data_IF_358735726526
#
_entry.id   IF_358735726526
#
_cell.length_a   1.000
_cell.length_b   1.000
_cell.length_c   1.000
_cell.angle_alpha   90.00
_cell.angle_beta   90.00
_cell.angle_gamma   90.00
#
_symmetry.space_group_name_H-M   'P 1'
#
loop_
_entity.id
_entity.type
_entity.pdbx_description
1 polymer ?
#
# COMPACT_ATOMS: atom_id res chain seq x y z
N UNK A 1 -23.28 7.37 -12.80
CA UNK A 1 -22.48 8.18 -12.68
C UNK A 1 -22.47 7.97 -12.81
N UNK A 2 -21.63 7.37 -12.62
CA UNK A 2 -21.24 7.86 -12.41
C UNK A 2 -20.46 8.25 -12.74
N UNK A 3 -20.41 7.71 -11.86
CA UNK A 3 -19.77 8.26 -12.07
C UNK A 3 -19.13 8.10 -12.02
N UNK A 4 -18.89 8.48 -12.46
CA UNK A 4 -18.38 8.67 -11.93
C UNK A 4 -17.70 8.52 -11.77
N UNK A 5 -17.35 8.56 -11.66
CA UNK A 5 -16.92 8.62 -11.91
C UNK A 5 -16.02 8.80 -12.02
N UNK A 6 -16.00 8.80 -11.45
CA UNK A 6 -14.96 8.73 -11.85
C UNK A 6 -14.14 9.50 -11.56
N UNK A 7 -14.00 9.26 -12.08
CA UNK A 7 -13.39 9.43 -11.71
C UNK A 7 -12.52 9.93 -11.73
N UNK A 8 -12.45 9.85 -11.70
CA UNK A 8 -11.75 10.07 -11.87
C UNK A 8 -10.90 9.96 -11.50
N UNK A 9 -10.68 9.83 -11.23
CA UNK A 9 -10.06 10.28 -11.56
C UNK A 9 -9.40 10.56 -11.37
N UNK A 10 -9.33 10.56 -11.76
CA UNK A 10 -8.37 11.11 -11.73
C UNK A 10 -7.75 11.46 -11.35
N UNK A 11 -7.81 11.55 -10.86
CA UNK A 11 -7.03 11.53 -10.73
C UNK A 11 -6.40 11.18 -10.29
N UNK A 12 -6.83 11.09 -9.65
CA UNK A 12 -6.08 10.31 -8.99
C UNK A 12 -5.58 9.52 -9.78
N UNK A 13 -5.15 9.31 -10.41
CA UNK A 13 -4.38 8.46 -11.10
C UNK A 13 -3.22 8.25 -10.82
N UNK A 14 -2.36 9.59 -9.64
CA UNK A 14 -0.90 9.35 -9.51
C UNK A 14 -1.19 8.68 -8.52
N UNK A 15 -2.05 7.96 -7.78
CA UNK A 15 -1.84 7.05 -6.86
C UNK A 15 -1.94 5.69 -6.96
N UNK A 16 -0.70 4.94 -7.06
CA UNK A 16 -0.12 3.60 -7.01
C UNK A 16 -0.52 2.97 -5.79
N UNK A 17 -1.87 1.65 -5.97
CA UNK A 17 -2.42 0.81 -5.29
C UNK A 17 -1.70 -0.03 -5.28
N UNK A 18 -0.89 -0.98 -4.44
CA UNK A 18 0.35 -2.09 -4.52
C UNK A 18 -0.02 -3.26 -3.48
N UNK A 19 -1.14 -4.09 -3.85
CA UNK A 19 -1.58 -5.10 -3.51
C UNK A 19 -0.53 -6.16 -2.72
N UNK A 20 -0.54 -6.82 -1.42
CA UNK A 20 0.09 -7.95 -1.49
C UNK A 20 -0.79 -8.55 -0.85
N UNK A 21 -0.78 -9.80 -2.06
CA UNK A 21 -1.68 -11.05 -1.87
C UNK A 21 -1.60 -12.45 -2.44
N UNK A 22 0.27 -12.20 -1.95
CA UNK A 22 0.36 -13.71 -1.72
C UNK A 22 1.57 -13.90 -1.08
N UNK A 23 2.23 -14.86 -0.78
CA UNK A 23 3.83 -15.23 0.13
C UNK A 23 4.66 -15.07 -0.56
N UNK A 24 5.23 -14.18 -1.81
CA UNK A 24 6.49 -14.18 -2.24
C UNK A 24 7.23 -13.45 -0.56
N UNK A 25 8.27 -13.72 -0.59
CA UNK A 25 9.48 -13.33 0.42
C UNK A 25 8.96 -11.67 0.60
N UNK A 26 9.26 -10.68 1.80
CA UNK A 26 9.25 -9.75 1.92
C UNK A 26 10.42 -8.49 1.37
N UNK A 27 11.54 -9.38 1.07
CA UNK A 27 12.22 -8.51 0.44
C UNK A 27 12.08 -8.37 -0.77
N UNK A 28 11.25 -9.53 -1.57
CA UNK A 28 11.27 -9.26 -3.00
C UNK A 28 10.07 -7.99 -3.37
N UNK A 29 9.10 -8.00 -2.22
CA UNK A 29 7.93 -7.13 -2.25
C UNK A 29 8.57 -6.20 -2.32
N UNK A 30 9.79 -6.32 -1.30
CA UNK A 30 9.75 -4.65 -0.83
C UNK A 30 10.90 -3.77 -2.47
N UNK A 31 11.66 -4.65 -2.46
CA UNK A 31 12.41 -4.12 -3.64
C UNK A 31 11.14 -3.76 -5.26
N UNK A 32 10.17 -4.27 -5.43
CA UNK A 32 9.14 -4.08 -6.82
C UNK A 32 8.42 -3.11 -6.20
N UNK A 33 8.00 -2.62 -4.75
CA UNK A 33 7.50 -1.35 -4.37
C UNK A 33 8.45 -0.50 -4.20
N UNK A 34 9.85 -0.43 -4.29
CA UNK A 34 10.69 0.62 -4.14
C UNK A 34 10.64 1.18 -5.49
N UNK A 35 10.56 0.25 -7.03
CA UNK A 35 10.79 0.17 -8.08
C UNK A 35 9.24 1.88 -8.12
N UNK A 36 8.18 1.31 -7.77
CA UNK A 36 7.12 2.23 -7.95
C UNK A 36 6.97 3.51 -7.16
N UNK A 37 7.82 3.59 -5.85
CA UNK A 37 7.44 4.76 -4.66
C UNK A 37 8.66 5.55 -5.90
N UNK A 38 9.90 5.15 -6.37
CA UNK A 38 10.80 6.27 -6.68
C UNK A 38 10.32 6.89 -8.35
N UNK A 39 9.54 5.89 -9.35
CA UNK A 39 8.96 6.22 -9.93
C UNK A 39 7.77 7.34 -10.31
N UNK A 40 6.77 7.34 -9.13
CA UNK A 40 5.35 7.85 -8.61
C UNK A 40 6.00 8.90 -7.56
N UNK A 41 6.85 8.53 -6.71
CA UNK A 41 6.89 9.59 -5.58
C UNK A 41 5.94 9.04 -4.69
N UNK A 42 4.94 8.54 -4.61
CA UNK A 42 4.00 7.58 -3.60
C UNK A 42 3.73 6.50 -3.92
N UNK A 43 3.70 5.72 -3.04
CA UNK A 43 2.95 4.37 -3.35
C UNK A 43 1.88 3.98 -1.95
N UNK A 44 0.62 3.38 -2.37
CA UNK A 44 -0.24 3.30 -0.95
C UNK A 44 -0.05 1.44 -1.44
N UNK A 45 0.26 0.71 -0.47
CA UNK A 45 0.34 -0.55 -0.23
C UNK A 45 -0.68 -0.92 0.86
N UNK A 46 -1.40 -2.27 0.51
CA UNK A 46 -2.45 -2.70 0.89
C UNK A 46 -2.51 -4.13 1.20
N UNK A 47 -3.24 -4.78 2.14
CA UNK A 47 -3.26 -6.30 2.31
C UNK A 47 -4.32 -6.82 3.47
N UNK A 48 -4.90 -7.40 2.62
CA UNK A 48 -5.75 -8.04 3.76
C UNK A 48 -5.74 -9.38 4.45
N UNK A 49 -6.31 -9.65 5.62
CA UNK A 49 -6.02 -10.83 6.60
C UNK A 49 -4.56 -11.08 6.78
N UNK A 50 -4.21 -11.99 6.55
CA UNK A 50 -2.63 -12.52 7.15
C UNK A 50 -1.94 -11.76 6.22
N UNK A 51 -2.22 -11.28 4.93
CA UNK A 51 -1.05 -9.90 4.69
C UNK A 51 -0.79 -8.83 5.18
N UNK A 52 -1.69 -8.78 6.20
CA UNK A 52 -1.37 -7.34 7.03
C UNK A 52 -0.33 -7.30 7.62
N UNK A 53 0.64 -8.10 8.23
CA UNK A 53 1.63 -8.20 8.72
C UNK A 53 2.83 -8.19 7.48
N UNK A 54 2.62 -8.48 6.56
CA UNK A 54 3.83 -8.19 5.22
C UNK A 54 3.41 -6.80 5.26
N UNK A 55 2.36 -6.29 4.80
CA UNK A 55 2.05 -4.48 4.42
C UNK A 55 3.30 -4.03 5.00
N UNK A 56 2.88 -4.17 7.13
CA UNK A 56 3.47 -3.61 8.10
C UNK A 56 5.17 -3.67 7.62
N UNK A 57 5.45 -5.13 7.87
CA UNK A 57 7.16 -5.04 7.37
C UNK A 57 7.90 -4.47 6.05
N UNK A 58 6.72 -4.94 5.08
CA UNK A 58 7.64 -4.11 3.74
C UNK A 58 7.59 -2.70 3.95
N UNK A 59 6.70 -2.07 4.71
CA UNK A 59 6.89 -0.57 4.82
C UNK A 59 7.78 -0.48 5.29
N UNK A 60 8.22 -0.53 6.59
CA UNK A 60 9.30 -0.76 7.34
C UNK A 60 10.52 -0.76 6.67
N UNK A 61 10.89 -1.38 5.66
CA UNK A 61 11.64 -1.90 4.87
C UNK A 61 12.14 -0.89 4.29
N UNK A 62 11.04 -0.14 3.74
CA UNK A 62 11.10 0.67 2.72
C UNK A 62 11.80 2.19 3.42
N UNK A 63 11.17 2.43 4.43
CA UNK A 63 11.03 3.53 5.13
C UNK A 63 12.70 3.69 5.90
N UNK A 64 12.63 2.17 6.77
CA UNK A 64 13.92 2.35 7.35
C UNK A 64 15.22 1.91 6.81
N UNK A 65 15.00 1.21 5.73
CA UNK A 65 16.64 0.53 5.18
C UNK A 65 16.92 1.27 3.63
N UNK A 66 15.59 0.99 2.61
CA UNK A 66 15.64 1.31 1.44
C UNK A 66 16.08 2.76 1.47
N UNK A 67 14.74 3.70 2.16
CA UNK A 67 14.87 4.82 1.70
C UNK A 67 15.48 6.25 2.97
N UNK A 68 15.04 5.30 4.25
CA UNK A 68 15.68 6.19 4.97
C UNK A 68 15.16 7.36 4.96
N UNK A 69 15.67 8.49 5.27
CA UNK A 69 15.09 9.97 5.41
C UNK A 69 14.61 10.64 4.06
N UNK A 70 14.49 9.51 3.04
CA UNK A 70 13.91 10.38 1.74
C UNK A 70 12.50 10.12 1.71
N UNK A 71 12.17 9.33 2.48
CA UNK A 71 9.97 9.31 2.66
C UNK A 71 9.96 9.08 3.59
N UNK A 72 8.82 9.20 3.98
CA UNK A 72 7.76 9.21 5.05
C UNK A 72 6.54 8.67 5.09
N UNK A 73 5.70 7.68 6.57
CA UNK A 73 4.45 7.56 6.08
C UNK A 73 3.77 8.80 6.05
N UNK A 74 2.85 8.72 5.27
CA UNK A 74 1.92 9.70 4.92
C UNK A 74 0.28 9.43 5.55
N UNK A 75 0.00 8.23 5.52
CA UNK A 75 -1.24 8.16 6.31
C UNK A 75 -1.61 5.97 6.45
N UNK A 76 -1.77 5.52 7.35
CA UNK A 76 -2.37 4.40 7.64
C UNK A 76 -3.49 4.19 8.33
N UNK A 77 -4.55 3.03 7.33
CA UNK A 77 -5.85 3.07 7.23
C UNK A 77 -5.53 1.48 7.64
N UNK A 78 -6.73 1.26 8.97
CA UNK A 78 -6.37 0.02 9.16
C UNK A 78 -8.81 0.04 8.77
N UNK A 79 -8.82 -1.28 8.62
CA UNK A 79 -10.40 -1.41 8.25
C UNK A 79 -10.55 -2.94 8.50
N UNK A 80 -11.79 -3.15 8.64
CA UNK A 80 -12.65 -4.45 8.36
C UNK A 80 -14.08 -4.48 7.40
N UNK A 81 -13.51 -5.78 5.96
CA UNK A 81 -14.75 -6.56 6.07
C UNK A 81 -15.26 -7.59 5.83
N UNK A 82 -16.76 -7.44 5.80
CA UNK A 82 -17.41 -8.50 6.01
C UNK A 82 -17.50 -9.24 5.19
N UNK A 83 -16.81 -10.76 5.32
CA UNK A 83 -17.28 -11.88 4.09
C UNK A 83 -18.54 -12.19 3.98
N UNK A 84 -18.71 -12.81 2.80
CA UNK A 84 -19.84 -13.46 2.68
C UNK A 84 -20.48 -14.52 3.28
N UNK A 85 -19.50 -15.17 4.33
CA UNK A 85 -19.80 -16.27 5.19
C UNK A 85 -20.29 -15.38 6.71
N UNK A 86 -20.27 -14.63 6.58
CA UNK A 86 -20.55 -13.63 7.91
C UNK A 86 -19.13 -13.04 8.54
N UNK A 87 -17.74 -13.61 8.00
CA UNK A 87 -16.58 -13.45 8.78
C UNK A 87 -16.11 -11.72 8.25
N UNK A 88 -15.55 -11.43 9.70
CA UNK A 88 -14.76 -10.38 9.39
C UNK A 88 -13.45 -10.72 9.16
N UNK A 89 -12.59 -9.58 8.29
CA UNK A 89 -11.10 -10.01 7.65
C UNK A 89 -11.21 -8.36 8.02
N UNK A 90 -9.26 -8.02 8.51
CA UNK A 90 -8.81 -6.94 8.64
C UNK A 90 -8.05 -6.56 7.20
N UNK A 91 -8.23 -5.04 6.98
CA UNK A 91 -7.52 -4.69 6.20
C UNK A 91 -6.47 -3.75 6.61
N UNK A 92 -6.00 -3.61 5.81
CA UNK A 92 -4.60 -2.29 5.99
C UNK A 92 -3.91 -1.87 4.58
N UNK A 93 -3.71 -0.04 4.59
CA UNK A 93 -3.48 0.01 3.56
C UNK A 93 -2.19 1.60 4.60
N UNK A 94 -1.17 1.13 3.92
CA UNK A 94 -0.46 2.51 3.71
C UNK A 94 0.11 3.04 3.02
N UNK A 95 0.12 4.09 3.17
CA UNK A 95 0.49 5.32 2.27
C UNK A 95 1.96 5.87 2.69
N UNK A 96 3.18 5.87 1.36
CA UNK A 96 4.07 6.61 2.00
C UNK A 96 4.73 7.31 0.66
N UNK A 97 5.20 8.41 1.37
CA UNK A 97 5.55 9.47 0.07
C UNK A 97 6.73 10.00 0.32
N UNK A 98 7.49 10.02 -0.87
CA UNK A 98 9.33 10.67 -0.66
C UNK A 98 8.63 12.12 -0.51
N UNK A 99 10.01 12.42 -0.06
CA UNK A 99 9.83 13.61 0.61
C UNK A 99 10.80 14.59 0.44
N UNK A 100 11.56 14.20 -0.55
CA UNK A 100 12.51 15.09 -0.91
C UNK A 100 12.68 15.56 -2.92
#
# INVERSE_FOLDING_TARGET
MTTDIEINDSSSSTDEIFLIDNDEPVMNIAFNALEIIRKNKKIIIKGKGEMCSKVVAVSNILIERMLKETAKFEKIDVDSEMLDDGQLISTIKVAIVITH
#
